data_IF_311329059357
#
_entry.id   IF_311329059357
#
_cell.length_a   1.000
_cell.length_b   1.000
_cell.length_c   1.000
_cell.angle_alpha   90.00
_cell.angle_beta   90.00
_cell.angle_gamma   90.00
#
_symmetry.space_group_name_H-M   'P 1'
#
loop_
_entity.id
_entity.type
_entity.pdbx_description
1 polymer ?
#
# COMPACT_ATOMS: atom_id res chain seq x y z
N UNK A 1 13.58 24.91 -1.03
CA UNK A 1 13.55 24.61 0.35
C UNK A 1 13.52 25.67 1.58
N UNK A 2 14.50 26.52 0.81
CA UNK A 2 14.29 28.15 1.26
C UNK A 2 13.40 28.65 1.92
N UNK A 3 12.37 29.15 0.45
CA UNK A 3 11.43 29.76 0.65
C UNK A 3 9.82 28.65 1.25
N UNK A 4 10.27 27.53 1.03
CA UNK A 4 9.25 26.64 2.10
C UNK A 4 9.20 26.86 3.32
N UNK A 5 10.46 26.56 3.90
CA UNK A 5 10.78 27.42 5.11
C UNK A 5 10.44 28.60 5.66
N UNK A 6 10.37 29.71 5.34
CA UNK A 6 10.28 31.05 5.60
C UNK A 6 8.58 31.00 5.53
N UNK A 7 8.02 30.50 4.63
CA UNK A 7 6.62 30.21 4.53
C UNK A 7 6.32 29.39 5.56
N UNK A 8 6.83 28.55 6.38
CA UNK A 8 5.84 27.52 6.65
C UNK A 8 6.08 28.28 8.40
N UNK A 9 7.08 29.35 8.82
CA UNK A 9 7.15 29.65 10.01
C UNK A 9 6.89 31.03 9.51
N UNK A 10 6.07 31.68 8.96
CA UNK A 10 5.20 32.71 8.90
C UNK A 10 3.62 32.40 9.38
N UNK A 11 3.36 31.06 8.45
CA UNK A 11 2.14 30.87 8.54
C UNK A 11 1.89 29.89 9.96
N UNK A 12 2.49 29.02 10.56
CA UNK A 12 2.75 28.27 11.99
C UNK A 12 1.76 27.06 11.51
N UNK A 13 1.57 26.32 10.49
CA UNK A 13 0.67 25.65 10.16
C UNK A 13 0.74 24.29 10.97
N UNK A 14 -0.27 23.58 11.43
CA UNK A 14 -0.86 22.50 12.30
C UNK A 14 -0.33 21.14 11.90
N UNK A 15 -0.54 21.19 10.09
CA UNK A 15 -0.22 19.90 9.69
C UNK A 15 0.67 20.70 7.96
N UNK A 16 1.46 19.99 7.90
CA UNK A 16 1.61 20.33 6.29
C UNK A 16 1.64 18.61 5.81
N UNK A 17 1.43 19.02 4.79
CA UNK A 17 1.42 17.92 3.32
C UNK A 17 2.63 17.99 2.06
N UNK A 18 3.69 17.22 1.94
CA UNK A 18 4.56 17.44 0.70
C UNK A 18 4.24 16.62 -0.39
N UNK A 19 3.21 16.69 -1.53
CA UNK A 19 2.51 16.28 -2.49
C UNK A 19 4.06 14.85 -3.05
N UNK A 20 5.35 15.52 -3.34
CA UNK A 20 6.26 14.71 -3.34
C UNK A 20 7.29 15.53 -3.25
N UNK A 21 8.08 14.62 -2.36
CA UNK A 21 9.46 14.93 -1.47
C UNK A 21 10.52 14.52 -2.75
N UNK A 22 10.22 14.27 -3.83
CA UNK A 22 11.26 13.70 -5.29
C UNK A 22 10.84 15.57 -5.59
N UNK A 23 10.22 16.25 -5.92
CA UNK A 23 10.10 17.65 -6.50
C UNK A 23 10.47 18.87 -5.53
N UNK A 24 11.16 18.21 -3.95
CA UNK A 24 11.80 19.01 -3.22
C UNK A 24 13.42 19.34 -2.86
N UNK A 25 13.76 20.39 -3.55
CA UNK A 25 15.39 20.43 -3.48
C UNK A 25 15.49 21.79 -2.14
N UNK A 26 17.27 21.74 -1.99
CA UNK A 26 18.24 22.84 -1.56
C UNK A 26 18.94 23.38 -2.72
N UNK A 27 18.46 24.39 -2.96
CA UNK A 27 19.84 24.73 -4.05
C UNK A 27 21.19 25.35 -4.00
N UNK A 28 21.49 24.99 -2.40
CA UNK A 28 22.96 25.23 -2.28
C UNK A 28 23.48 23.94 -2.10
N UNK A 29 22.58 22.55 -1.72
CA UNK A 29 23.43 21.45 -1.97
C UNK A 29 23.76 20.82 -3.42
N UNK A 30 25.04 20.50 -3.40
CA UNK A 30 25.59 20.16 -4.94
C UNK A 30 25.00 18.61 -5.00
N UNK A 31 24.18 18.68 -5.44
CA UNK A 31 23.04 17.22 -5.94
C UNK A 31 21.96 17.65 -6.81
N UNK A 32 22.09 16.71 -8.14
CA UNK A 32 20.63 17.24 -8.49
C UNK A 32 19.17 16.86 -8.27
N UNK A 33 18.25 17.97 -8.14
CA UNK A 33 17.12 17.61 -7.67
C UNK A 33 16.44 16.24 -7.56
N UNK A 34 15.51 15.73 -7.00
CA UNK A 34 15.11 14.36 -6.99
C UNK A 34 16.12 13.61 -6.86
N UNK A 35 17.41 13.33 -6.59
CA UNK A 35 18.29 12.68 -6.30
C UNK A 35 18.51 12.10 -4.75
N UNK A 36 18.72 11.06 -4.41
CA UNK A 36 18.86 10.23 -3.04
C UNK A 36 19.02 11.60 -2.04
N UNK A 37 20.52 12.16 -2.44
CA UNK A 37 20.76 13.13 -1.74
C UNK A 37 19.52 14.10 -1.10
N UNK A 38 19.13 14.83 -2.33
CA UNK A 38 18.10 16.26 -2.10
C UNK A 38 16.76 15.59 -0.94
N UNK A 39 16.38 14.03 -1.57
CA UNK A 39 15.22 13.82 -0.73
C UNK A 39 15.17 13.48 0.57
N UNK A 40 16.61 13.11 1.11
CA UNK A 40 17.09 12.57 2.37
C UNK A 40 17.15 13.87 3.09
N UNK A 41 18.27 15.06 2.41
CA UNK A 41 18.08 15.97 2.97
C UNK A 41 16.88 17.02 3.64
N UNK A 42 15.79 17.14 2.52
CA UNK A 42 14.57 17.48 2.12
C UNK A 42 13.65 17.35 3.63
N UNK A 43 14.02 15.64 3.40
CA UNK A 43 12.88 14.77 4.87
C UNK A 43 13.54 15.11 6.14
N UNK A 44 14.90 15.23 6.47
CA UNK A 44 15.41 15.43 7.55
C UNK A 44 15.11 16.96 7.78
N UNK A 45 15.18 17.79 6.92
CA UNK A 45 14.58 19.20 7.85
C UNK A 45 13.71 19.33 8.00
N UNK A 46 12.46 18.99 7.27
CA UNK A 46 10.75 18.86 7.42
C UNK A 46 11.00 17.91 8.91
N UNK A 47 11.72 16.58 8.91
CA UNK A 47 11.12 16.00 10.46
C UNK A 47 11.93 16.95 11.72
N UNK A 48 12.95 17.62 11.59
CA UNK A 48 13.45 18.41 12.43
C UNK A 48 12.60 19.66 13.10
N UNK A 49 11.83 20.53 11.78
CA UNK A 49 11.45 21.36 12.20
C UNK A 49 9.84 21.11 12.70
N UNK A 50 9.06 19.42 12.64
CA UNK A 50 8.18 18.99 12.91
C UNK A 50 8.11 18.61 14.25
N UNK A 51 9.20 17.90 14.74
CA UNK A 51 9.59 17.73 15.79
C UNK A 51 9.77 19.04 16.97
N UNK A 52 10.67 20.10 16.39
CA UNK A 52 10.97 21.39 17.37
C UNK A 52 9.36 21.61 17.35
N UNK A 53 8.40 21.90 16.61
CA UNK A 53 6.92 22.70 16.51
C UNK A 53 6.01 21.73 17.04
N UNK A 54 5.68 20.41 17.37
CA UNK A 54 5.27 19.50 17.60
C UNK A 54 3.89 19.20 16.27
N UNK A 55 4.30 19.12 15.31
CA UNK A 55 3.50 19.55 13.98
C UNK A 55 3.45 18.34 13.08
N UNK A 56 2.19 17.89 12.83
CA UNK A 56 2.73 17.10 12.14
C UNK A 56 2.58 17.09 10.27
N UNK A 57 3.89 16.17 9.88
CA UNK A 57 3.90 16.49 8.22
C UNK A 57 3.67 14.79 8.07
N UNK A 58 3.06 14.99 6.52
CA UNK A 58 2.83 14.26 5.60
C UNK A 58 3.99 14.20 4.31
N UNK A 59 4.62 13.31 4.24
CA UNK A 59 5.55 13.43 3.03
C UNK A 59 5.21 12.20 2.45
N UNK A 60 5.01 12.55 0.92
CA UNK A 60 3.89 11.48 0.06
C UNK A 60 5.72 11.12 -1.09
N UNK A 61 5.98 10.05 -1.36
CA UNK A 61 6.99 9.78 -2.41
C UNK A 61 6.38 8.85 -3.04
N UNK A 62 6.11 8.69 -4.51
CA UNK A 62 6.54 7.77 -5.72
C UNK A 62 7.43 6.49 -5.64
N UNK A 63 7.12 5.46 -5.96
CA UNK A 63 8.16 4.14 -6.39
C UNK A 63 7.98 3.95 -7.86
N UNK A 64 8.90 4.50 -8.28
CA UNK A 64 9.30 4.51 -9.90
C UNK A 64 9.67 2.75 -10.65
N UNK A 65 9.33 3.01 -11.52
CA UNK A 65 9.00 1.13 -12.47
C UNK A 65 10.27 0.08 -12.42
N UNK A 66 11.39 0.95 -12.19
CA UNK A 66 13.08 0.45 -12.41
C UNK A 66 13.39 -0.81 -11.43
N UNK A 67 12.33 -0.75 -10.47
CA UNK A 67 12.94 -1.51 -9.20
C UNK A 67 14.37 -0.80 -8.24
N UNK A 68 15.17 0.22 -8.83
CA UNK A 68 15.19 1.53 -7.85
C UNK A 68 14.83 1.99 -7.44
N UNK A 69 14.34 1.05 -6.06
CA UNK A 69 14.04 1.33 -4.61
C UNK A 69 14.78 2.49 -4.50
N UNK A 70 14.49 3.63 -4.35
CA UNK A 70 15.40 5.10 -3.70
C UNK A 70 14.34 5.90 -3.85
N UNK A 71 13.86 6.30 -2.88
CA UNK A 71 12.75 7.47 -2.33
C UNK A 71 12.13 6.86 -1.05
N UNK A 72 10.89 6.12 -1.12
CA UNK A 72 10.27 6.20 -0.12
C UNK A 72 10.93 4.89 1.14
N UNK A 73 11.75 3.99 0.30
CA UNK A 73 12.24 2.86 1.99
C UNK A 73 13.75 3.44 2.62
N UNK A 74 14.07 4.82 1.70
CA UNK A 74 15.24 5.01 2.43
C UNK A 74 14.98 5.94 3.55
N UNK A 75 13.71 6.59 3.45
CA UNK A 75 12.94 7.41 4.33
C UNK A 75 12.41 6.25 5.89
N UNK A 76 11.69 5.48 5.27
CA UNK A 76 11.41 4.12 6.16
C UNK A 76 12.13 4.05 7.57
N UNK A 77 13.39 4.29 8.04
CA UNK A 77 14.22 4.12 8.94
C UNK A 77 13.95 5.38 9.67
N UNK A 78 14.31 6.90 9.04
CA UNK A 78 14.26 8.11 9.53
C UNK A 78 12.87 8.70 10.22
N UNK A 79 11.41 8.25 9.26
CA UNK A 79 9.91 8.86 9.76
C UNK A 79 9.91 7.82 10.93
N UNK A 80 8.73 8.78 11.89
CA UNK A 80 7.57 7.75 12.93
C UNK A 80 6.55 6.53 12.25
N UNK A 81 6.07 7.25 11.00
CA UNK A 81 5.06 6.32 10.39
C UNK A 81 5.10 5.71 9.46
N UNK A 82 4.91 4.72 8.55
CA UNK A 82 5.34 4.50 6.84
C UNK A 82 3.78 3.45 6.48
N UNK A 83 3.27 4.36 5.86
CA UNK A 83 2.39 3.78 5.02
C UNK A 83 2.40 3.69 3.30
N UNK A 84 2.01 2.01 2.99
CA UNK A 84 1.67 2.04 2.06
C UNK A 84 0.49 2.16 0.59
N UNK A 85 0.42 2.87 0.01
CA UNK A 85 -0.82 2.84 -0.54
C UNK A 85 -0.61 1.82 -2.00
N UNK A 86 -1.47 0.56 -1.91
CA UNK A 86 -0.78 -0.56 -2.89
C UNK A 86 -2.16 -0.55 -3.44
N UNK A 87 -1.86 -1.17 -5.03
CA UNK A 87 -3.05 -1.56 -5.31
C UNK A 87 -2.60 -2.27 -7.28
N UNK A 88 -3.19 -3.34 -7.86
CA UNK A 88 -2.60 -3.44 -9.24
C UNK A 88 -3.76 -2.68 -9.98
N UNK A 89 -3.21 -2.41 -11.25
CA UNK A 89 -3.85 -1.53 -12.26
C UNK A 89 -5.26 -2.26 -12.88
N UNK A 90 -5.20 -3.45 -12.94
CA UNK A 90 -6.59 -4.05 -13.05
C UNK A 90 -7.58 -4.69 -11.80
N UNK A 91 -7.31 -3.97 -10.49
CA UNK A 91 -8.07 -3.79 -8.92
C UNK A 91 -8.51 -2.72 -9.41
N UNK A 92 -10.13 -2.58 -8.92
CA UNK A 92 -10.64 -1.60 -8.56
C UNK A 92 -9.99 -0.92 -7.25
N UNK A 93 -9.51 -1.81 -5.90
CA UNK A 93 -9.23 -1.03 -5.07
C UNK A 93 -7.89 -1.14 -4.61
N UNK A 94 -7.64 -0.25 -3.58
CA UNK A 94 -6.36 0.31 -3.37
C UNK A 94 -6.06 -0.22 -1.64
N UNK A 95 -5.17 -0.59 -1.42
CA UNK A 95 -4.74 -1.16 0.36
C UNK A 95 -3.76 -0.17 0.73
N UNK A 96 -4.21 0.20 1.90
CA UNK A 96 -3.30 1.13 2.53
C UNK A 96 -3.05 0.44 3.67
N UNK A 97 -1.42 -0.20 3.54
CA UNK A 97 -0.95 -0.85 4.71
C UNK A 97 0.00 -0.08 5.62
N UNK A 98 0.51 -0.30 6.94
CA UNK A 98 1.27 0.42 7.83
C UNK A 98 2.46 -0.53 7.82
N UNK A 99 3.31 -0.05 7.80
CA UNK A 99 5.14 -1.06 7.42
C UNK A 99 5.49 -0.78 8.78
N UNK A 100 5.45 0.67 9.41
CA UNK A 100 5.74 1.39 10.42
C UNK A 100 4.90 2.16 10.95
N UNK A 101 4.82 1.79 12.63
CA UNK A 101 3.84 3.03 13.00
C UNK A 101 4.40 2.96 14.43
N UNK A 102 5.13 3.93 15.01
CA UNK A 102 5.71 4.35 16.49
C UNK A 102 4.14 4.77 17.58
N UNK A 103 3.14 4.94 17.17
CA UNK A 103 1.85 5.65 17.52
C UNK A 103 0.88 4.43 17.75
N UNK A 104 1.10 2.98 17.08
CA UNK A 104 0.11 2.14 16.71
C UNK A 104 0.38 0.85 16.64
N UNK A 105 -0.13 0.04 15.73
CA UNK A 105 -0.28 -1.32 15.49
C UNK A 105 -0.02 -0.55 13.53
N UNK A 106 0.75 -2.04 13.18
CA UNK A 106 1.48 -2.03 11.82
C UNK A 106 0.02 -2.92 11.27
N UNK A 107 -0.46 -4.15 12.04
CA UNK A 107 -1.14 -4.66 11.42
C UNK A 107 -2.71 -4.18 10.97
N UNK A 108 -2.69 -3.18 11.04
CA UNK A 108 -3.77 -2.61 10.21
C UNK A 108 -4.00 -2.14 8.87
N UNK A 109 -4.76 -2.57 8.17
CA UNK A 109 -5.04 -1.99 6.31
C UNK A 109 -6.16 -1.27 6.52
N UNK A 110 -6.19 -0.53 5.69
CA UNK A 110 -7.18 0.14 5.01
C UNK A 110 -7.15 -0.11 3.53
N UNK A 111 -8.80 -0.47 3.63
CA UNK A 111 -9.36 -0.54 2.00
C UNK A 111 -10.31 0.43 1.01
N UNK A 112 -9.66 0.82 0.31
CA UNK A 112 -10.61 1.88 -0.46
C UNK A 112 -10.50 1.41 -1.51
N UNK A 113 -11.56 2.00 -2.38
CA UNK A 113 -12.32 1.96 -4.32
C UNK A 113 -11.41 3.49 -4.74
N UNK A 114 -11.33 3.73 -6.06
CA UNK A 114 -11.33 4.37 -6.54
C UNK A 114 -12.41 4.69 -7.55
N UNK A 115 -13.38 6.19 -7.31
CA UNK A 115 -14.47 5.82 -7.41
C UNK A 115 -14.16 7.57 -8.19
N UNK A 116 -15.36 7.96 -9.46
CA UNK A 116 -15.60 9.47 -10.18
C UNK A 116 -15.26 9.91 -9.07
N UNK A 117 -15.49 10.39 -7.87
CA UNK A 117 -15.57 11.24 -6.73
C UNK A 117 -14.27 11.27 -6.06
N UNK A 118 -13.75 10.21 -6.30
CA UNK A 118 -12.36 10.03 -6.15
C UNK A 118 -12.30 8.32 -4.84
N UNK A 119 -11.44 8.40 -4.37
CA UNK A 119 -11.09 7.48 -3.24
C UNK A 119 -11.94 7.80 -1.70
N UNK A 120 -12.86 6.19 -1.46
CA UNK A 120 -13.63 5.71 -1.11
C UNK A 120 -13.06 4.51 0.10
N UNK A 121 -13.61 5.16 1.40
CA UNK A 121 -12.81 3.43 2.22
C UNK A 121 -14.29 2.45 2.18
N UNK A 122 -13.79 1.36 1.77
CA UNK A 122 -14.45 0.41 2.08
C UNK A 122 -14.52 -0.27 3.49
N UNK A 123 -15.90 0.47 4.32
CA UNK A 123 -15.68 -0.45 5.51
C UNK A 123 -16.09 -1.87 5.85
N UNK A 124 -16.59 -3.05 4.71
CA UNK A 124 -16.45 -4.26 4.91
C UNK A 124 -16.18 -4.80 3.56
N UNK A 125 -14.60 -5.19 3.74
CA UNK A 125 -14.46 -5.64 2.88
C UNK A 125 -14.67 -7.50 2.15
N UNK A 126 -15.02 -7.81 3.65
CA UNK A 126 -15.76 -9.19 3.53
C UNK A 126 -16.99 -9.04 2.54
N UNK A 127 -18.11 -8.19 2.89
CA UNK A 127 -19.04 -8.17 1.92
C UNK A 127 -18.89 -7.81 0.26
N UNK A 128 -17.67 -7.37 0.07
CA UNK A 128 -17.74 -6.57 -1.22
C UNK A 128 -16.83 -8.10 -2.00
N UNK A 129 -16.30 -8.70 -1.52
CA UNK A 129 -15.60 -10.10 -1.92
C UNK A 129 -16.68 -10.67 -2.21
N UNK A 130 -18.11 -10.73 -1.38
CA UNK A 130 -18.81 -11.86 -1.19
C UNK A 130 -20.46 -11.55 -2.12
N UNK A 131 -20.10 -10.37 -2.27
CA UNK A 131 -21.31 -9.51 -3.24
C UNK A 131 -21.77 -10.18 -4.30
N UNK A 132 -21.03 -11.03 -5.11
CA UNK A 132 -21.28 -11.76 -6.15
C UNK A 132 -21.23 -12.81 -6.30
N UNK A 133 -21.23 -13.79 -5.36
CA UNK A 133 -21.24 -15.22 -5.06
C UNK A 133 -23.12 -15.34 -4.96
N UNK A 134 -23.48 -16.39 -6.08
CA UNK A 134 -24.33 -16.91 -6.03
C UNK A 134 -24.58 -17.72 -4.93
N UNK A 135 -25.70 -17.61 -4.38
CA UNK A 135 -25.74 -18.59 -3.21
C UNK A 135 -25.97 -20.26 -3.72
N UNK A 136 -25.23 -21.15 -3.12
CA UNK A 136 -25.87 -22.81 -3.58
C UNK A 136 -25.24 -22.87 -4.65
N UNK A 137 -24.02 -22.44 -5.22
CA UNK A 137 -23.59 -22.84 -6.59
C UNK A 137 -22.42 -24.20 -6.42
N UNK A 138 -22.33 -25.33 -6.82
CA UNK A 138 -21.17 -26.02 -6.33
C UNK A 138 -20.20 -25.57 -7.13
N UNK A 139 -19.09 -26.14 -6.62
CA UNK A 139 -17.27 -25.59 -6.75
C UNK A 139 -16.89 -24.49 -6.52
N UNK A 140 -17.96 -23.66 -5.68
CA UNK A 140 -17.47 -22.53 -4.45
C UNK A 140 -17.59 -22.51 -2.79
N UNK A 141 -16.44 -21.97 -2.94
CA UNK A 141 -16.48 -21.82 -0.45
C UNK A 141 -15.80 -20.50 -0.60
N UNK A 142 -16.45 -20.28 0.85
CA UNK A 142 -15.45 -19.28 1.54
C UNK A 142 -14.35 -19.77 2.18
N UNK A 143 -13.30 -19.37 2.06
CA UNK A 143 -11.80 -19.62 3.02
C UNK A 143 -12.19 -17.92 4.13
N UNK A 144 -11.65 -18.46 5.38
CA UNK A 144 -11.19 -17.36 5.89
C UNK A 144 -9.40 -17.18 5.82
N UNK A 145 -8.81 -16.46 5.57
CA UNK A 145 -7.85 -16.47 5.46
C UNK A 145 -7.06 -15.26 6.52
N UNK A 146 -5.65 -15.48 7.12
CA UNK A 146 -5.10 -14.22 7.63
C UNK A 146 -4.47 -13.53 6.97
N UNK A 147 -4.45 -12.51 6.70
CA UNK A 147 -3.59 -11.55 6.58
C UNK A 147 -2.76 -10.66 7.55
N UNK A 148 -1.96 -11.17 8.30
CA UNK A 148 -1.62 -10.71 9.24
C UNK A 148 -2.41 -10.90 10.60
N UNK A 149 -3.06 -10.00 11.66
CA UNK A 149 -3.83 -10.29 12.31
C UNK A 149 -5.56 -9.79 12.03
N UNK A 150 -6.14 -9.58 10.52
CA UNK A 150 -7.16 -9.58 9.94
C UNK A 150 -7.17 -10.78 9.47
N UNK A 151 -8.74 -11.19 9.60
CA UNK A 151 -9.37 -12.43 8.68
C UNK A 151 -9.79 -11.86 7.31
N UNK A 152 -9.45 -11.94 6.60
CA UNK A 152 -10.44 -12.22 5.02
C UNK A 152 -10.81 -13.17 4.11
N UNK A 153 -12.05 -13.04 4.06
CA UNK A 153 -12.81 -14.42 3.95
C UNK A 153 -12.69 -14.07 1.84
N UNK A 154 -12.07 -14.97 1.52
CA UNK A 154 -11.95 -15.14 0.06
C UNK A 154 -12.50 -16.37 -0.19
N UNK A 155 -13.19 -16.01 -1.53
CA UNK A 155 -14.08 -17.55 -2.09
C UNK A 155 -12.93 -17.92 -3.23
N UNK A 156 -12.73 -19.02 -2.79
CA UNK A 156 -12.41 -20.08 -3.14
C UNK A 156 -13.29 -21.17 -4.43
N UNK A 157 -12.54 -20.96 -6.06
CA UNK A 157 -13.63 -21.71 -7.01
C UNK A 157 -12.81 -23.10 -7.35
N UNK A 158 -13.78 -24.00 -7.93
CA UNK A 158 -13.23 -24.84 -8.43
C UNK A 158 -14.29 -25.83 -9.70
N UNK A 159 -13.62 -26.16 -10.57
CA UNK A 159 -14.43 -26.37 -11.68
C UNK A 159 -13.89 -28.00 -11.93
N UNK A 160 -14.50 -29.02 -11.75
CA UNK A 160 -14.34 -30.34 -12.25
C UNK A 160 -14.98 -30.81 -13.56
N UNK A 161 -14.51 -31.46 -14.33
CA UNK A 161 -15.02 -32.06 -15.48
C UNK A 161 -14.53 -33.07 -15.77
N UNK A 162 -15.11 -34.60 -16.04
CA UNK A 162 -14.53 -35.64 -16.51
C UNK A 162 -13.66 -35.42 -17.88
N UNK A 163 -11.92 -36.11 -17.69
CA UNK A 163 -11.20 -35.39 -18.37
C UNK A 163 -11.23 -37.05 -19.66
N UNK A 164 -11.19 -37.09 -21.06
CA UNK A 164 -11.18 -37.74 -21.67
C UNK A 164 -9.59 -37.92 -22.17
N UNK A 165 -8.74 -37.55 -21.27
CA UNK A 165 -7.00 -37.64 -21.75
C UNK A 165 -6.50 -38.43 -20.37
N UNK A 166 -5.38 -39.46 -20.62
CA UNK A 166 -4.81 -40.43 -20.46
C UNK A 166 -4.14 -39.44 -18.40
N UNK A 167 -3.85 -38.32 -19.15
CA UNK A 167 -3.23 -37.86 -17.69
C UNK A 167 -4.25 -36.04 -17.92
N UNK A 168 -5.31 -36.17 -16.61
CA UNK A 168 -6.31 -35.33 -16.69
C UNK A 168 -5.37 -33.79 -16.38
N UNK A 169 -5.89 -32.57 -17.02
CA UNK A 169 -5.10 -31.48 -16.66
C UNK A 169 -5.61 -30.56 -15.48
N UNK A 170 -4.93 -30.22 -14.84
CA UNK A 170 -4.54 -29.62 -13.54
C UNK A 170 -4.61 -28.15 -13.54
N UNK A 171 -4.77 -26.76 -13.53
CA UNK A 171 -4.60 -25.94 -13.68
C UNK A 171 -5.12 -24.67 -12.24
N UNK A 172 -4.38 -24.15 -11.58
CA UNK A 172 -4.72 -23.27 -10.45
C UNK A 172 -4.55 -21.96 -10.81
N UNK A 173 -4.57 -20.56 -9.81
CA UNK A 173 -4.92 -19.65 -9.96
C UNK A 173 -4.52 -18.68 -8.69
N UNK A 174 -3.72 -18.03 -8.08
CA UNK A 174 -3.58 -17.59 -6.56
C UNK A 174 -3.49 -18.51 -5.68
N UNK A 175 -3.28 -20.17 -6.16
CA UNK A 175 -3.56 -21.40 -5.40
C UNK A 175 -1.92 -22.29 -5.48
N UNK A 176 -1.09 -22.44 -4.31
CA UNK A 176 -0.13 -23.56 -4.43
C UNK A 176 -0.33 -24.37 -5.34
N UNK A 177 -0.04 -25.00 -6.58
CA UNK A 177 0.00 -26.25 -7.40
C UNK A 177 -0.14 -27.31 -6.92
N UNK A 178 1.24 -27.30 -5.93
CA UNK A 178 2.00 -28.40 -5.14
C UNK A 178 0.47 -28.83 -4.06
N UNK A 179 -0.08 -27.57 -3.50
CA UNK A 179 -0.81 -27.79 -2.19
C UNK A 179 -2.24 -28.49 -3.17
N UNK A 180 -2.56 -27.83 -3.96
CA UNK A 180 -3.95 -28.40 -4.69
C UNK A 180 -3.58 -30.17 -4.69
N UNK A 181 -2.42 -30.17 -5.70
CA UNK A 181 -2.26 -32.16 -5.69
C UNK A 181 -2.29 -32.75 -4.49
N UNK A 182 -1.81 -31.99 -3.18
CA UNK A 182 -1.65 -32.65 -2.09
C UNK A 182 -2.83 -33.07 -1.68
N UNK A 183 -4.30 -32.43 -1.52
CA UNK A 183 -5.54 -32.36 -1.16
C UNK A 183 -6.39 -33.04 -2.54
N UNK A 184 -5.95 -33.33 -3.43
CA UNK A 184 -7.00 -34.29 -4.93
C UNK A 184 -6.15 -35.93 -4.81
N UNK A 185 -5.29 -35.84 -3.81
CA UNK A 185 -4.55 -37.33 -3.44
C UNK A 185 -5.56 -38.41 -2.47
#
# INVERSE_FOLDING_TARGET
>A
MTEINSQIEEIDPQVIVVDSIQSTYFSQLPALPGSMTQVRECAANFLEWAKKKGVCVIIIGHITKEGIITGPKLLEHMVDVVLYLEGEREMLYRILRSVKNRFGSTNQIGLFHMSSEGMKQVENPSALFLKERAIGIPGSTILSTLNGNRSLLLEVQALFSPSKLAVPRRFCTGLSSRRVAMILA
#
